data_IF_155380534242
#
_entry.id   IF_155380534242
#
_cell.length_a   1.000
_cell.length_b   1.000
_cell.length_c   1.000
_cell.angle_alpha   90.00
_cell.angle_beta   90.00
_cell.angle_gamma   90.00
#
_symmetry.space_group_name_H-M   'P 1'
#
loop_
_entity.id
_entity.type
_entity.pdbx_description
1 polymer ?
#
# COMPACT_ATOMS: atom_id res chain seq x y z
N UNK A 1 -7.70 36.03 -42.54
CA UNK A 1 -7.56 34.50 -42.89
C UNK A 1 -6.33 33.57 -42.09
N UNK A 2 -7.02 32.59 -41.04
CA UNK A 2 -7.12 31.89 -40.11
C UNK A 2 -5.91 30.91 -39.80
N UNK A 3 -4.65 31.13 -38.56
CA UNK A 3 -4.42 30.01 -38.27
C UNK A 3 -4.44 30.20 -36.46
N UNK A 4 -5.06 29.59 -35.93
CA UNK A 4 -5.85 29.18 -34.57
C UNK A 4 -4.26 28.11 -34.16
N UNK A 5 -3.09 28.19 -33.36
CA UNK A 5 -2.19 27.70 -32.90
C UNK A 5 -2.85 26.82 -31.30
N UNK A 6 -3.24 25.57 -31.79
CA UNK A 6 -4.10 24.92 -30.63
C UNK A 6 -3.03 24.47 -29.68
N UNK A 7 -2.11 24.53 -29.25
CA UNK A 7 -1.02 23.68 -28.08
C UNK A 7 -1.69 24.10 -26.61
N UNK A 8 -2.78 23.10 -26.38
CA UNK A 8 -3.55 23.49 -24.54
C UNK A 8 -4.17 21.87 -24.53
N UNK A 9 -3.67 21.07 -25.34
CA UNK A 9 -3.78 19.68 -24.58
C UNK A 9 -2.05 19.23 -24.21
N UNK A 10 -2.07 19.17 -23.05
CA UNK A 10 -2.40 17.56 -22.57
C UNK A 10 -1.37 17.56 -21.15
N UNK A 11 -1.60 19.14 -20.50
CA UNK A 11 -0.72 18.60 -19.26
C UNK A 11 -1.70 18.21 -17.90
N UNK A 12 -3.33 18.51 -17.98
CA UNK A 12 -4.19 18.36 -16.91
C UNK A 12 -4.33 16.55 -16.68
N UNK A 13 -4.71 15.63 -17.53
CA UNK A 13 -4.32 14.49 -16.93
C UNK A 13 -3.40 13.89 -16.80
N UNK A 14 -2.46 14.01 -16.73
CA UNK A 14 -0.79 13.17 -16.10
C UNK A 14 -0.62 13.87 -14.87
N UNK A 15 -1.08 15.15 -14.48
CA UNK A 15 -1.15 15.22 -13.32
C UNK A 15 -2.48 14.91 -11.97
N UNK A 16 -3.33 14.49 -12.69
CA UNK A 16 -4.12 14.03 -11.92
C UNK A 16 -4.07 12.60 -11.78
N UNK A 17 -2.82 11.58 -12.76
CA UNK A 17 -2.64 10.35 -12.08
C UNK A 17 -1.75 10.46 -11.16
N UNK A 18 -0.83 11.68 -11.23
CA UNK A 18 -0.13 11.87 -10.05
C UNK A 18 -0.33 12.04 -8.68
N UNK A 19 -1.60 12.90 -8.49
CA UNK A 19 -2.21 13.20 -7.40
C UNK A 19 -2.95 11.93 -7.10
N UNK A 20 -3.81 11.14 -7.45
CA UNK A 20 -4.29 10.51 -7.13
C UNK A 20 -3.34 9.04 -6.33
N UNK A 21 -2.04 9.38 -6.33
CA UNK A 21 -0.94 8.24 -6.11
C UNK A 21 -0.28 9.03 -4.49
N UNK A 22 -0.11 9.69 -4.44
CA UNK A 22 0.26 10.71 -3.07
C UNK A 22 -1.30 10.59 -1.90
N UNK A 23 -1.27 9.54 -1.15
CA UNK A 23 -2.27 9.97 -0.10
C UNK A 23 -1.47 11.08 0.69
N UNK A 24 -2.72 11.65 0.68
CA UNK A 24 -2.63 13.68 1.01
C UNK A 24 -2.16 13.16 2.44
N UNK A 25 -0.76 13.35 3.02
CA UNK A 25 0.00 13.26 4.01
C UNK A 25 -0.42 13.01 5.16
N UNK A 26 -1.33 11.84 5.69
CA UNK A 26 -2.04 12.08 6.20
C UNK A 26 -1.70 11.87 7.77
N UNK A 27 -1.67 12.85 8.21
CA UNK A 27 -1.55 13.81 9.63
C UNK A 27 -0.98 12.96 10.60
N UNK A 28 -0.79 14.07 11.97
CA UNK A 28 0.61 13.70 12.79
C UNK A 28 0.19 12.54 13.43
N UNK A 29 -0.44 11.26 13.46
CA UNK A 29 -0.94 10.39 13.71
C UNK A 29 -1.41 8.76 13.32
N UNK A 30 -0.67 7.99 14.09
CA UNK A 30 -0.33 6.46 12.80
C UNK A 30 -1.50 5.96 12.64
N UNK A 31 -2.39 6.01 13.19
CA UNK A 31 -3.71 5.17 13.50
C UNK A 31 -4.43 5.73 11.82
N UNK A 32 -4.82 6.98 11.66
CA UNK A 32 -5.18 7.66 10.71
C UNK A 32 -4.49 7.56 9.03
N UNK A 33 -3.45 7.44 9.30
CA UNK A 33 -2.39 7.38 8.74
C UNK A 33 -2.95 5.44 7.89
N UNK A 34 -2.48 4.12 8.88
CA UNK A 34 -3.48 3.05 8.40
C UNK A 34 -4.31 3.02 7.71
N UNK A 35 -5.44 3.71 8.67
CA UNK A 35 -6.81 3.81 8.01
C UNK A 35 -6.66 4.02 6.68
N UNK A 36 -6.17 5.28 6.08
CA UNK A 36 -6.09 5.67 4.78
C UNK A 36 -5.52 4.33 4.10
N UNK A 37 -4.15 4.52 4.16
CA UNK A 37 -3.59 3.04 3.74
C UNK A 37 -4.69 1.60 3.02
N UNK A 38 -5.43 1.54 4.28
CA UNK A 38 -5.80 0.23 4.10
C UNK A 38 -7.02 0.45 3.19
N UNK A 39 -8.00 2.10 3.25
CA UNK A 39 -9.19 1.74 2.61
C UNK A 39 -8.99 2.45 1.20
N UNK A 40 -7.64 3.04 0.68
CA UNK A 40 -7.49 3.71 -0.44
C UNK A 40 -6.48 1.92 -1.30
N UNK A 41 -5.28 2.02 -0.71
CA UNK A 41 -4.61 1.53 -1.73
C UNK A 41 -4.82 -0.18 -1.48
N UNK A 42 -4.97 -0.48 -0.27
CA UNK A 42 -4.95 -1.79 -0.09
C UNK A 42 -6.19 -2.39 -0.41
N UNK A 43 -7.61 -1.39 -0.54
CA UNK A 43 -8.57 -1.97 -1.77
C UNK A 43 -8.39 -1.70 -3.22
N UNK A 44 -7.41 -1.00 -3.59
CA UNK A 44 -7.36 -1.30 -4.78
C UNK A 44 -5.91 -2.51 -5.17
N UNK A 45 -5.43 -2.90 -4.11
CA UNK A 45 -4.50 -4.00 -4.40
C UNK A 45 -4.77 -4.80 -5.02
N UNK A 46 -5.93 -5.56 -5.23
CA UNK A 46 -6.24 -6.98 -5.69
C UNK A 46 -7.17 -6.37 -7.27
N UNK A 47 -7.51 -5.33 -7.31
CA UNK A 47 -8.56 -4.87 -8.52
C UNK A 47 -8.37 -5.37 -9.73
N UNK A 48 -7.05 -5.51 -10.63
CA UNK A 48 -6.56 -5.72 -11.92
C UNK A 48 -5.48 -6.85 -11.82
N UNK A 49 -5.36 -7.75 -11.98
CA UNK A 49 -4.00 -8.55 -12.33
C UNK A 49 -3.21 -8.13 -12.71
N UNK A 50 -2.98 -7.19 -13.84
CA UNK A 50 -2.18 -6.63 -14.50
C UNK A 50 -1.67 -5.44 -13.39
N UNK A 51 -2.59 -4.77 -12.69
CA UNK A 51 -2.23 -3.71 -12.36
C UNK A 51 -1.50 -4.29 -10.61
N UNK A 52 -1.61 -4.86 -10.39
CA UNK A 52 -1.12 -5.93 -9.06
C UNK A 52 0.22 -5.72 -8.78
N UNK A 53 1.61 -5.78 -9.54
CA UNK A 53 2.76 -5.26 -9.20
C UNK A 53 3.47 -4.10 -8.95
N UNK A 54 1.93 -3.09 -9.94
CA UNK A 54 2.39 -1.74 -9.65
C UNK A 54 1.70 -1.13 -8.20
N UNK A 55 0.59 -1.86 -8.07
CA UNK A 55 -0.23 -1.55 -6.42
C UNK A 55 0.42 -2.15 -5.32
N UNK A 56 1.35 -3.44 -5.52
CA UNK A 56 1.84 -3.69 -4.33
C UNK A 56 3.00 -2.83 -4.29
N UNK A 57 3.84 -2.41 -4.93
CA UNK A 57 5.12 -1.25 -5.04
C UNK A 57 4.65 -0.07 -4.20
N UNK A 58 3.11 0.52 -4.33
CA UNK A 58 2.97 1.64 -3.92
C UNK A 58 2.57 1.31 -2.33
N UNK A 59 2.00 0.32 -2.32
CA UNK A 59 1.48 -0.02 -0.57
C UNK A 59 3.27 -0.48 0.15
N UNK A 60 4.30 -0.49 -0.22
CA UNK A 60 5.10 -0.96 0.24
C UNK A 60 6.37 0.46 0.28
N UNK A 61 6.33 1.05 -0.80
CA UNK A 61 6.78 2.76 -0.40
C UNK A 61 6.01 3.58 0.87
N UNK A 62 4.66 3.24 0.92
CA UNK A 62 3.74 4.18 2.02
C UNK A 62 4.17 3.16 3.13
N UNK A 63 3.95 2.33 3.34
CA UNK A 63 4.75 1.19 4.49
C UNK A 63 5.85 1.97 4.89
N UNK A 64 7.27 2.16 3.84
CA UNK A 64 8.40 2.75 4.37
C UNK A 64 8.05 4.11 4.20
N UNK A 65 7.05 5.01 3.96
CA UNK A 65 6.63 6.63 4.41
C UNK A 65 6.25 6.76 5.89
N UNK A 66 5.56 5.54 6.43
CA UNK A 66 4.89 5.23 7.53
C UNK A 66 5.97 4.68 8.64
N UNK A 67 7.62 4.28 8.60
CA UNK A 67 8.25 4.03 9.36
C UNK A 67 8.25 4.86 10.43
N UNK A 68 8.42 6.21 10.69
CA UNK A 68 8.21 7.01 12.12
C UNK A 68 7.14 6.67 12.85
N UNK A 69 6.03 5.66 12.42
CA UNK A 69 4.67 5.11 13.03
C UNK A 69 5.04 3.78 13.70
N UNK A 70 6.21 3.02 13.15
CA UNK A 70 6.13 2.09 13.71
C UNK A 70 7.28 2.12 14.39
N UNK A 71 8.28 2.75 14.57
CA UNK A 71 9.15 3.01 15.82
C UNK A 71 8.97 3.95 16.74
N UNK A 72 9.77 4.01 17.69
CA UNK A 72 9.14 4.95 18.60
C UNK A 72 10.16 6.04 18.53
N UNK A 73 9.85 7.23 19.02
CA UNK A 73 11.10 8.90 19.27
C UNK A 73 12.24 8.70 19.68
N UNK A 74 11.81 7.62 20.60
CA UNK A 74 13.64 7.19 21.32
C UNK A 74 14.07 5.58 20.86
N UNK A 75 13.78 4.98 20.03
CA UNK A 75 14.39 3.88 20.01
C UNK A 75 14.47 3.29 18.18
N UNK A 76 14.93 4.41 17.40
CA UNK A 76 14.61 4.05 15.91
C UNK A 76 15.28 3.47 14.96
N UNK A 77 14.87 2.07 15.98
CA UNK A 77 15.74 0.55 15.34
C UNK A 77 14.74 -0.75 15.84
N UNK A 78 13.97 -0.06 16.92
CA UNK A 78 13.15 -1.09 17.67
C UNK A 78 11.30 -0.86 16.83
N UNK A 79 10.62 -1.87 16.58
CA UNK A 79 9.41 -1.68 16.41
C UNK A 79 8.75 -1.42 18.07
N UNK A 80 7.99 -0.25 18.00
CA UNK A 80 7.51 -0.35 19.42
C UNK A 80 5.62 -1.45 19.63
N UNK A 81 5.12 -1.26 20.70
CA UNK A 81 4.47 -1.77 20.55
C UNK A 81 2.96 -1.67 19.96
N UNK A 82 2.75 -0.59 20.00
CA UNK A 82 2.06 0.40 19.53
C UNK A 82 2.02 0.55 17.83
N UNK A 83 2.96 -0.10 17.05
CA UNK A 83 3.42 0.05 16.15
C UNK A 83 3.30 -1.36 15.53
N UNK A 84 3.68 -2.59 16.06
CA UNK A 84 3.44 -4.22 16.14
C UNK A 84 1.48 -4.07 15.56
N UNK A 85 1.01 -3.15 16.73
CA UNK A 85 -0.38 -3.39 16.30
C UNK A 85 -0.65 -2.96 15.24
N UNK A 86 -0.38 -1.26 14.46
CA UNK A 86 -0.16 -1.03 13.19
C UNK A 86 0.06 -1.93 12.26
N UNK A 87 1.47 -2.34 12.32
CA UNK A 87 1.75 -3.47 11.21
C UNK A 87 0.99 -4.75 11.07
N UNK A 88 0.18 -5.04 12.08
CA UNK A 88 -0.72 -6.24 12.19
C UNK A 88 -2.28 -6.03 11.33
N UNK A 89 -2.59 -4.56 11.86
CA UNK A 89 -3.63 -4.17 11.40
C UNK A 89 -3.72 -4.16 9.73
N UNK A 90 -2.79 -3.33 9.22
CA UNK A 90 -2.26 -3.55 7.90
C UNK A 90 -2.27 -4.75 7.57
N UNK A 91 -1.43 -5.54 7.71
CA UNK A 91 -1.39 -6.98 7.41
C UNK A 91 -2.64 -7.95 7.51
N UNK A 92 -3.79 -7.32 8.27
CA UNK A 92 -4.79 -8.26 8.08
C UNK A 92 -5.95 -7.40 7.52
N UNK A 93 -5.60 -6.50 6.44
CA UNK A 93 -6.37 -5.48 6.15
C UNK A 93 -5.76 -6.49 4.63
N UNK A 94 -4.59 -6.19 4.30
CA UNK A 94 -4.08 -6.71 2.93
C UNK A 94 -4.43 -8.55 3.02
N UNK A 95 -4.76 -9.30 3.55
CA UNK A 95 -5.65 -11.00 3.37
C UNK A 95 -6.10 -10.92 3.67
N UNK A 96 -7.07 -9.80 4.35
CA UNK A 96 -8.65 -9.73 3.89
C UNK A 96 -9.00 -9.65 2.26
N UNK A 97 -8.34 -8.43 1.78
CA UNK A 97 -8.02 -7.94 0.31
C UNK A 97 -8.08 -9.29 -0.53
N UNK A 98 -7.04 -9.41 -0.23
CA UNK A 98 -6.16 -11.10 -0.90
C UNK A 98 -7.43 -11.99 -1.12
N UNK A 99 -8.17 -12.47 0.13
CA UNK A 99 -9.31 -13.34 0.10
C UNK A 99 -10.54 -13.04 -0.70
N UNK A 100 -10.50 -11.84 -1.39
CA UNK A 100 -11.36 -11.26 -2.06
C UNK A 100 -11.21 -11.00 -3.30
N UNK A 101 -10.01 -11.22 -3.96
CA UNK A 101 -9.42 -11.02 -4.90
C UNK A 101 -10.55 -12.26 -6.19
N UNK A 102 -10.55 -11.84 -6.93
CA UNK A 102 -11.19 -12.32 -8.21
C UNK A 102 -10.00 -13.45 -9.22
N UNK A 103 -8.81 -13.00 -8.99
CA UNK A 103 -7.85 -13.66 -9.61
C UNK A 103 -6.49 -14.20 -8.91
N UNK A 104 -6.04 -14.94 -9.07
CA UNK A 104 -5.03 -16.19 -8.71
C UNK A 104 -3.42 -15.15 -8.95
N UNK A 105 -2.39 -15.15 -7.97
CA UNK A 105 -1.20 -14.20 -8.00
C UNK A 105 -0.30 -14.91 -7.56
N UNK A 106 1.03 -14.82 -7.96
CA UNK A 106 1.85 -15.43 -7.29
C UNK A 106 2.59 -14.82 -6.20
N UNK A 107 3.27 -15.25 -5.88
CA UNK A 107 3.87 -15.07 -4.02
C UNK A 107 4.04 -13.44 -4.19
N UNK A 108 3.19 -12.63 -3.16
CA UNK A 108 3.32 -10.91 -3.02
C UNK A 108 4.11 -10.89 -1.29
N UNK A 109 5.12 -10.19 -1.36
CA UNK A 109 5.56 -9.95 -0.02
C UNK A 109 5.58 -8.58 -0.06
N UNK A 110 5.47 -8.27 1.37
CA UNK A 110 5.31 -7.06 1.97
C UNK A 110 6.32 -7.00 3.59
N UNK A 111 7.39 -5.78 3.23
CA UNK A 111 7.93 -5.77 4.68
C UNK A 111 7.92 -4.52 5.55
N UNK A 112 8.03 -4.77 6.73
CA UNK A 112 7.27 -3.48 7.49
C UNK A 112 8.72 -2.63 7.96
N UNK A 113 9.00 -3.41 8.76
CA UNK A 113 10.52 -3.14 9.86
C UNK A 113 11.16 -4.39 9.65
N UNK A 114 12.75 -3.44 9.96
CA UNK A 114 13.83 -4.71 9.58
C UNK A 114 13.49 -6.01 10.91
N UNK A 115 12.77 -5.34 12.25
CA UNK A 115 12.84 -6.38 13.17
C UNK A 115 11.45 -7.30 13.59
N UNK A 116 10.54 -6.60 12.12
CA UNK A 116 9.20 -7.99 11.79
C UNK A 116 9.51 -8.54 11.00
N UNK A 117 8.56 -9.46 11.41
CA UNK A 117 8.34 -10.57 10.23
C UNK A 117 7.71 -10.08 8.60
N UNK A 118 8.19 -10.77 7.31
CA UNK A 118 7.34 -10.85 6.34
C UNK A 118 5.59 -10.54 6.43
N UNK A 119 5.03 -9.93 5.97
CA UNK A 119 4.05 -10.38 5.88
C UNK A 119 4.42 -11.26 3.84
N UNK A 120 3.58 -12.54 3.72
CA UNK A 120 4.05 -13.16 2.58
C UNK A 120 2.75 -13.98 2.16
N UNK A 121 1.84 -14.01 1.14
CA UNK A 121 0.63 -14.58 0.32
C UNK A 121 1.25 -14.52 -0.89
N UNK A 122 0.13 -15.84 -1.16
CA UNK A 122 -0.22 -15.91 -2.54
C UNK A 122 -1.36 -16.73 -2.94
N UNK A 123 -2.12 -16.68 -3.83
CA UNK A 123 -3.46 -17.33 -4.42
C UNK A 123 -3.53 -17.96 -5.19
N UNK A 124 -3.78 -19.50 -4.76
CA UNK A 124 -3.39 -20.39 -5.72
C UNK A 124 -4.90 -21.77 -6.20
N UNK A 125 -5.26 -21.66 -6.99
CA UNK A 125 -6.96 -22.26 -6.87
C UNK A 125 -7.61 -21.40 -6.64
N UNK A 126 -7.58 -20.47 -6.39
CA UNK A 126 -8.90 -19.44 -5.65
C UNK A 126 -8.69 -19.48 -4.05
N UNK A 127 -7.99 -20.22 -3.26
CA UNK A 127 -7.13 -20.28 -2.34
C UNK A 127 -6.17 -19.15 -2.27
N UNK A 128 -6.62 -18.00 -0.66
CA UNK A 128 -5.34 -17.57 -0.64
C UNK A 128 -4.29 -18.51 0.55
N UNK A 129 -2.94 -18.92 0.53
CA UNK A 129 -1.87 -19.00 1.70
C UNK A 129 -1.19 -17.64 1.98
N UNK A 130 -1.54 -18.02 3.26
CA UNK A 130 -0.44 -16.57 4.06
C UNK A 130 0.71 -17.55 4.88
N UNK A 131 1.68 -17.24 3.76
CA UNK A 131 3.25 -18.18 4.28
C UNK A 131 3.88 -17.29 5.52
N UNK A 132 3.97 -16.20 5.86
CA UNK A 132 4.22 -15.54 6.74
C UNK A 132 3.32 -14.05 7.32
N UNK A 133 3.32 -13.85 8.84
CA UNK A 133 2.67 -12.78 9.28
C UNK A 133 3.73 -12.32 10.00
N UNK A 134 3.88 -10.75 10.00
CA UNK A 134 5.00 -10.29 10.79
C UNK A 134 4.41 -10.05 12.39
#
# INVERSE_FOLDING_TARGET
MTKPDSLKGDIKEQAQEADRHNLARPAVNGALWARGLTTQRVADLFRTQRGLPGHWMQVQNEVNAGNRYFYGVQNGHQTTDEGKELIRWIADAVISAAQRAEFDFPLQQLQFTADTGWLKLQRVSGRVMVLSRP
#
